data_IF_197333450612
#
_entry.id   IF_197333450612
#
_cell.length_a   1.000
_cell.length_b   1.000
_cell.length_c   1.000
_cell.angle_alpha   90.00
_cell.angle_beta   90.00
_cell.angle_gamma   90.00
#
_symmetry.space_group_name_H-M   'P 1'
#
loop_
_entity.id
_entity.type
_entity.pdbx_description
1 polymer ?
#
# COMPACT_ATOMS: atom_id res chain seq x y z
N UNK A 1 -16.97 15.45 0.29
CA UNK A 1 -15.91 14.70 -1.06
C UNK A 1 -17.22 13.53 -2.00
N UNK A 2 -16.77 13.67 -2.84
CA UNK A 2 -17.93 13.56 -3.76
C UNK A 2 -17.34 12.39 -4.21
N UNK A 3 -18.34 11.07 -4.69
CA UNK A 3 -17.69 9.95 -5.07
C UNK A 3 -16.34 10.03 -6.06
N UNK A 4 -16.28 11.04 -6.87
CA UNK A 4 -14.98 10.99 -7.85
C UNK A 4 -13.76 11.26 -7.56
N UNK A 5 -13.86 11.79 -6.26
CA UNK A 5 -12.68 12.35 -5.25
C UNK A 5 -11.95 11.39 -4.76
N UNK A 6 -13.33 10.47 -4.69
CA UNK A 6 -12.23 9.29 -3.78
C UNK A 6 -11.65 8.38 -5.00
N UNK A 7 -12.35 8.18 -6.45
CA UNK A 7 -11.83 7.65 -7.55
C UNK A 7 -10.52 7.81 -7.89
N UNK A 8 -10.03 9.15 -8.11
CA UNK A 8 -9.19 9.68 -8.40
C UNK A 8 -7.89 9.61 -7.57
N UNK A 9 -8.49 9.85 -6.10
CA UNK A 9 -7.29 9.51 -4.89
C UNK A 9 -6.95 8.12 -4.83
N UNK A 10 -7.55 7.00 -5.59
CA UNK A 10 -7.47 5.61 -5.82
C UNK A 10 -6.53 5.30 -7.20
N UNK A 11 -6.89 6.06 -8.28
CA UNK A 11 -6.22 6.27 -9.58
C UNK A 11 -4.86 6.76 -9.23
N UNK A 12 -4.63 8.07 -7.86
CA UNK A 12 -3.63 8.78 -7.66
C UNK A 12 -2.50 7.78 -6.52
N UNK A 13 -3.17 6.67 -6.44
CA UNK A 13 -2.46 5.72 -5.37
C UNK A 13 -1.80 4.98 -5.87
N UNK A 14 -2.84 4.13 -6.93
CA UNK A 14 -2.26 3.15 -7.70
C UNK A 14 -0.84 3.80 -8.63
N UNK A 15 -1.26 4.86 -9.30
CA UNK A 15 0.00 5.61 -10.31
C UNK A 15 1.52 5.56 -9.03
N UNK A 16 1.74 5.91 -7.78
CA UNK A 16 2.15 5.84 -6.90
C UNK A 16 2.67 4.35 -6.98
N UNK A 17 2.36 3.34 -6.81
CA UNK A 17 2.72 1.87 -6.94
C UNK A 17 3.65 1.83 -8.04
N UNK A 18 2.70 1.66 -8.74
CA UNK A 18 3.06 1.20 -10.38
C UNK A 18 4.65 1.92 -10.75
N UNK A 19 4.71 3.09 -9.94
CA UNK A 19 5.81 4.28 -10.81
C UNK A 19 6.93 3.88 -9.42
N UNK A 20 6.70 3.19 -8.28
CA UNK A 20 7.54 3.05 -7.30
C UNK A 20 8.60 2.36 -7.58
N UNK A 21 9.93 2.40 -6.84
CA UNK A 21 11.51 1.67 -7.35
C UNK A 21 11.73 0.51 -6.50
N UNK A 22 10.43 0.17 -5.54
CA UNK A 22 10.91 -1.70 -5.53
C UNK A 22 10.29 -1.95 -6.32
N UNK A 23 10.44 -3.39 -5.70
CA UNK A 23 10.56 -4.64 -6.44
C UNK A 23 8.79 -4.93 -7.43
N UNK A 24 8.86 -5.31 -8.39
CA UNK A 24 7.17 -5.84 -9.16
C UNK A 24 6.59 -6.84 -8.32
N UNK A 25 7.40 -7.77 -7.53
CA UNK A 25 6.32 -8.95 -6.67
C UNK A 25 5.72 -8.23 -5.53
N UNK A 26 6.47 -6.68 -4.73
CA UNK A 26 6.05 -6.24 -3.66
C UNK A 26 4.45 -5.27 -4.29
N UNK A 27 4.39 -4.96 -5.82
CA UNK A 27 3.74 -4.19 -6.45
C UNK A 27 2.12 -5.22 -6.75
N UNK A 28 2.51 -6.13 -7.17
CA UNK A 28 1.68 -7.67 -7.23
C UNK A 28 0.66 -7.54 -6.00
N UNK A 29 1.47 -7.48 -4.99
CA UNK A 29 0.99 -8.22 -3.55
C UNK A 29 0.55 -6.60 -3.00
N UNK A 30 0.78 -5.66 -3.30
CA UNK A 30 -0.32 -4.49 -3.01
C UNK A 30 -1.73 -4.56 -3.59
N UNK A 31 -1.23 -5.38 -5.54
CA UNK A 31 -2.50 -5.19 -6.55
C UNK A 31 -3.64 -6.32 -5.84
N UNK A 32 -2.75 -7.35 -5.62
CA UNK A 32 -3.72 -8.55 -5.11
C UNK A 32 -4.44 -8.26 -3.72
N UNK A 33 -3.96 -7.00 -2.93
CA UNK A 33 -4.24 -6.56 -1.84
C UNK A 33 -5.74 -5.77 -2.30
N UNK A 34 -5.49 -4.83 -3.26
CA UNK A 34 -6.32 -4.12 -3.22
C UNK A 34 -7.75 -5.02 -4.02
N UNK A 35 -7.32 -5.95 -5.00
CA UNK A 35 -8.44 -6.76 -5.55
C UNK A 35 -9.50 -7.79 -4.01
N UNK A 36 -8.27 -7.80 -3.13
CA UNK A 36 -9.48 -8.60 -2.05
C UNK A 36 -10.42 -7.82 -1.29
N UNK A 37 -9.75 -6.42 -0.99
CA UNK A 37 -10.61 -5.00 -0.31
C UNK A 37 -11.91 -5.02 -1.18
N UNK A 38 -11.46 -4.76 -2.30
CA UNK A 38 -12.87 -4.78 -3.53
C UNK A 38 -13.54 -5.88 -3.09
N UNK A 39 -13.65 -7.22 -2.88
CA UNK A 39 -13.84 -8.41 -3.11
C UNK A 39 -14.98 -8.52 -1.58
N UNK A 40 -14.25 -8.08 -0.70
CA UNK A 40 -14.55 -7.35 0.81
C UNK A 40 -15.64 -5.85 0.79
N UNK A 41 -16.09 -4.98 -0.13
CA UNK A 41 -16.96 -4.26 -0.40
C UNK A 41 -16.80 -3.49 0.32
N UNK A 42 -14.98 -3.12 0.21
CA UNK A 42 -14.61 -1.79 1.25
C UNK A 42 -14.69 -0.18 0.55
N UNK A 43 -15.24 0.68 0.96
CA UNK A 43 -15.15 1.98 0.13
C UNK A 43 -13.90 2.43 -0.44
N UNK A 44 -14.10 2.99 -1.15
CA UNK A 44 -12.58 3.51 -2.24
C UNK A 44 -11.70 4.24 -1.28
N UNK A 45 -12.36 5.01 -0.49
CA UNK A 45 -11.67 6.02 1.01
C UNK A 45 -10.66 4.83 1.57
N UNK A 46 -11.10 3.58 1.87
CA UNK A 46 -10.66 2.78 2.76
C UNK A 46 -9.51 2.07 2.38
N UNK A 47 -9.75 2.09 0.93
CA UNK A 47 -8.62 1.22 -0.37
C UNK A 47 -7.43 1.93 -0.40
N UNK A 48 -8.15 3.08 -1.11
CA UNK A 48 -7.02 4.11 -1.36
C UNK A 48 -5.80 4.74 0.22
N UNK A 49 -6.71 4.46 1.28
CA UNK A 49 -5.81 4.75 2.52
C UNK A 49 -4.92 3.50 3.02
N UNK A 50 -5.36 2.34 2.64
CA UNK A 50 -4.38 1.27 3.11
C UNK A 50 -3.55 0.88 2.08
N UNK A 51 -3.89 1.31 0.41
CA UNK A 51 -2.69 1.24 -0.07
C UNK A 51 -1.71 2.82 0.33
N UNK A 52 -2.07 3.56 0.28
CA UNK A 52 -1.09 4.85 0.27
C UNK A 52 -0.18 4.48 1.90
N UNK A 53 -1.13 3.72 2.64
CA UNK A 53 0.14 3.02 3.91
C UNK A 53 1.04 2.19 3.66
N UNK A 54 0.41 1.05 2.70
CA UNK A 54 1.45 -0.02 2.27
C UNK A 54 2.48 0.70 1.62
N UNK A 55 2.16 1.06 0.55
CA UNK A 55 3.05 1.91 -0.42
C UNK A 55 3.94 2.51 0.63
N UNK A 56 3.87 3.38 1.45
CA UNK A 56 4.46 4.03 2.42
C UNK A 56 6.16 3.07 2.83
N UNK A 57 4.93 2.26 3.88
CA UNK A 57 5.79 1.21 4.52
C UNK A 57 6.77 0.44 3.67
N UNK A 58 6.34 0.31 2.59
CA UNK A 58 7.02 -0.20 1.89
C UNK A 58 8.61 0.45 1.40
N UNK A 59 8.41 1.53 0.93
CA UNK A 59 9.36 2.61 1.15
C UNK A 59 10.05 2.46 1.91
N UNK A 60 10.05 2.75 3.04
CA UNK A 60 10.58 2.99 4.23
C UNK A 60 11.41 1.41 4.66
N UNK A 61 10.60 0.27 4.24
CA UNK A 61 11.65 -1.29 4.89
C UNK A 61 12.02 -1.18 3.39
N UNK A 62 13.68 -2.12 3.53
CA UNK A 62 14.88 -2.31 3.06
C UNK A 62 14.50 -3.87 2.42
N UNK A 63 13.37 -4.49 2.79
CA UNK A 63 13.30 -5.77 2.95
C UNK A 63 12.12 -5.64 1.91
N UNK A 64 11.96 -6.90 0.70
CA UNK A 64 10.67 -7.27 0.16
C UNK A 64 9.58 -7.28 1.34
N UNK A 65 7.76 -7.17 1.12
CA UNK A 65 6.93 -7.89 1.75
C UNK A 65 7.06 -9.31 2.18
N UNK A 66 7.49 -10.08 1.77
CA UNK A 66 7.58 -11.67 2.06
C UNK A 66 8.98 -11.73 2.28
N UNK A 67 9.32 -11.23 2.74
CA UNK A 67 11.05 -11.55 3.30
C UNK A 67 11.05 -10.42 4.54
N UNK A 68 9.96 -9.42 5.13
CA UNK A 68 9.45 -9.06 6.03
C UNK A 68 9.63 -9.84 7.16
N UNK A 69 10.37 -9.42 8.47
CA UNK A 69 10.54 -10.47 9.90
C UNK A 69 10.14 -9.35 10.63
N UNK A 70 9.22 -9.93 11.78
CA UNK A 70 8.76 -9.28 12.74
C UNK A 70 9.97 -8.34 13.29
N UNK A 71 11.32 -8.41 13.19
CA UNK A 71 12.67 -7.26 13.81
C UNK A 71 12.23 -6.66 12.78
N UNK A 72 11.87 -6.38 11.71
CA UNK A 72 12.25 -5.30 10.64
C UNK A 72 11.05 -4.76 10.55
N UNK A 73 9.74 -5.27 10.77
CA UNK A 73 8.73 -3.84 11.39
C UNK A 73 8.81 -3.37 12.89
N UNK A 74 9.51 -4.20 13.79
CA UNK A 74 9.88 -3.61 15.32
C UNK A 74 10.80 -2.40 14.98
N UNK A 75 11.85 -2.03 13.88
CA UNK A 75 12.79 -1.29 13.75
C UNK A 75 12.03 -0.70 13.22
N UNK A 76 11.13 -0.58 12.17
CA UNK A 76 10.69 0.07 11.17
C UNK A 76 9.73 1.19 12.54
N UNK A 77 8.87 0.83 13.17
CA UNK A 77 8.15 1.63 14.01
C UNK A 77 8.53 2.02 15.12
N UNK A 78 9.68 1.58 15.52
CA UNK A 78 10.91 2.21 16.44
C UNK A 78 11.80 3.17 15.91
N UNK A 79 12.17 3.18 14.56
CA UNK A 79 12.16 4.47 14.28
C UNK A 79 11.64 5.84 13.69
N UNK A 80 10.37 5.82 13.94
CA UNK A 80 9.08 6.54 13.36
C UNK A 80 9.25 6.97 15.39
N UNK A 81 9.46 7.24 16.08
CA UNK A 81 9.51 8.09 17.25
C UNK A 81 11.04 8.73 17.52
#
# INVERSE_FOLDING_TARGET
MSLHDYDERLKAAEKRIMNASYSENDKNVLFSYEDELFTEDLSLSRISKYLGQLNRLRNMINVNFEDATERDLKNFVGKSK
#
